data_IF_226142991768
#
_entry.id   IF_226142991768
#
_cell.length_a   1.000
_cell.length_b   1.000
_cell.length_c   1.000
_cell.angle_alpha   90.00
_cell.angle_beta   90.00
_cell.angle_gamma   90.00
#
_symmetry.space_group_name_H-M   'P 1'
#
loop_
_entity.id
_entity.type
_entity.pdbx_description
1 polymer ?
#
# COMPACT_ATOMS: atom_id res chain seq x y z
N UNK A 1 -6.26 0.36 -30.04
CA UNK A 1 -6.28 1.51 -28.92
C UNK A 1 -4.88 1.60 -28.91
N UNK A 2 -4.34 2.98 -29.24
CA UNK A 2 -2.86 3.55 -29.78
C UNK A 2 -2.67 4.10 -27.72
N UNK A 3 -1.36 4.36 -27.50
CA UNK A 3 -0.61 4.62 -26.33
C UNK A 3 -1.46 6.36 -26.13
N UNK A 4 -1.35 6.98 -27.45
CA UNK A 4 -2.23 8.79 -27.09
C UNK A 4 -3.49 8.35 -26.25
N UNK A 5 -4.15 7.67 -26.93
CA UNK A 5 -5.53 7.08 -26.70
C UNK A 5 -5.96 6.89 -24.77
N UNK A 6 -4.93 6.16 -24.81
CA UNK A 6 -4.90 5.23 -23.89
C UNK A 6 -4.31 6.48 -22.50
N UNK A 7 -3.11 7.18 -22.89
CA UNK A 7 -2.54 8.32 -21.72
C UNK A 7 -4.05 9.75 -21.97
N UNK A 8 -4.89 9.50 -22.49
CA UNK A 8 -6.13 10.86 -22.44
C UNK A 8 -6.56 9.94 -21.52
N UNK A 9 -7.00 8.82 -21.25
CA UNK A 9 -8.26 7.98 -20.62
C UNK A 9 -7.56 7.86 -19.39
N UNK A 10 -5.90 7.86 -18.83
CA UNK A 10 -5.45 8.20 -17.49
C UNK A 10 -5.82 9.92 -17.04
N UNK A 11 -5.34 10.35 -18.08
CA UNK A 11 -5.54 11.48 -17.80
C UNK A 11 -7.01 12.56 -16.86
N UNK A 12 -7.80 11.84 -17.89
CA UNK A 12 -9.67 12.27 -17.68
C UNK A 12 -10.11 11.56 -17.06
N UNK A 13 -9.43 10.13 -15.96
CA UNK A 13 -9.73 9.52 -14.44
C UNK A 13 -10.13 9.89 -13.69
N UNK A 14 -11.19 10.18 -12.90
CA UNK A 14 -11.38 10.82 -12.18
C UNK A 14 -11.15 9.96 -10.81
N UNK A 15 -10.85 8.49 -10.76
CA UNK A 15 -10.25 7.80 -9.71
C UNK A 15 -9.03 7.79 -9.86
N UNK A 16 -7.79 8.43 -11.11
CA UNK A 16 -6.78 8.50 -10.80
C UNK A 16 -5.81 8.78 -9.47
N UNK A 17 -6.48 9.88 -8.57
CA UNK A 17 -5.57 9.83 -7.19
C UNK A 17 -5.76 8.98 -6.38
N UNK A 18 -6.46 7.98 -5.87
CA UNK A 18 -7.19 6.93 -5.12
C UNK A 18 -6.14 5.67 -5.76
N UNK A 19 -5.41 6.15 -7.02
CA UNK A 19 -3.81 4.66 -7.22
C UNK A 19 -2.50 5.28 -5.93
N UNK A 20 -2.79 6.49 -5.85
CA UNK A 20 -1.53 7.11 -4.73
C UNK A 20 -1.79 6.52 -3.06
N UNK A 21 -2.84 6.10 -3.03
CA UNK A 21 -3.28 5.57 -1.70
C UNK A 21 -3.07 3.91 -1.45
N UNK A 22 -2.10 3.21 -2.66
CA UNK A 22 -1.76 2.01 -2.45
C UNK A 22 0.08 1.61 -2.24
N UNK A 23 0.06 0.73 -1.78
CA UNK A 23 1.71 0.31 -2.02
C UNK A 23 1.61 -0.51 -3.18
N UNK A 24 2.15 -0.29 -4.28
CA UNK A 24 2.42 -1.26 -5.76
C UNK A 24 3.75 -1.40 -6.05
N UNK A 25 3.83 -2.83 -6.59
CA UNK A 25 5.32 -3.39 -7.10
C UNK A 25 6.07 -2.21 -7.86
N UNK A 26 7.30 -2.07 -7.56
CA UNK A 26 8.33 -0.98 -8.08
C UNK A 26 8.66 -1.55 -9.14
N UNK A 27 9.24 -0.72 -10.61
CA UNK A 27 9.24 -1.01 -11.52
C UNK A 27 8.30 -1.23 -12.83
N UNK A 28 8.26 -1.77 -14.14
CA UNK A 28 7.48 -2.09 -15.25
C UNK A 28 6.80 -2.92 -14.81
N UNK A 29 6.12 -3.27 -13.52
CA UNK A 29 5.37 -4.69 -13.62
C UNK A 29 3.92 -4.33 -12.90
N UNK A 30 3.00 -4.74 -14.44
CA UNK A 30 1.11 -4.72 -13.89
C UNK A 30 0.90 -5.24 -13.53
N UNK A 31 -0.17 -4.73 -12.23
CA UNK A 31 -0.34 -5.98 -11.15
C UNK A 31 -1.47 -6.22 -11.63
N UNK A 32 -2.17 -7.53 -12.05
CA UNK A 32 -3.04 -7.88 -12.84
C UNK A 32 -4.61 -9.13 -11.78
N UNK A 33 -3.57 -9.28 -10.54
CA UNK A 33 -4.09 -10.14 -9.87
C UNK A 33 -4.62 -9.84 -8.39
N UNK A 34 -5.54 -8.74 -8.40
CA UNK A 34 -6.13 -7.69 -7.74
C UNK A 34 -7.43 -8.54 -6.95
N UNK A 35 -8.22 -9.29 -7.56
CA UNK A 35 -8.93 -10.25 -7.63
C UNK A 35 -8.75 -10.90 -6.56
N UNK A 36 -7.27 -11.52 -6.71
CA UNK A 36 -7.22 -12.86 -5.10
C UNK A 36 -6.52 -12.23 -4.17
N UNK A 37 -5.86 -10.97 -4.71
CA UNK A 37 -4.82 -10.70 -3.27
C UNK A 37 -4.80 -8.86 -4.09
N UNK A 38 -5.47 -7.91 -2.87
CA UNK A 38 -5.12 -6.61 -3.49
C UNK A 38 -4.38 -5.82 -3.12
N UNK A 39 -3.49 -5.07 -3.42
CA UNK A 39 -2.23 -4.54 -3.01
C UNK A 39 -2.73 -3.53 -1.80
N UNK A 40 -1.63 -3.32 -0.98
CA UNK A 40 -1.58 -3.10 0.31
C UNK A 40 -1.66 -1.65 0.37
N UNK A 41 -2.81 -0.98 1.16
CA UNK A 41 -3.42 0.59 1.38
C UNK A 41 -2.37 1.25 2.27
N UNK A 42 -1.56 2.69 2.01
CA UNK A 42 -0.79 2.90 3.08
C UNK A 42 -1.22 3.11 4.24
N UNK A 43 -2.41 2.82 4.38
CA UNK A 43 -3.10 3.10 6.01
C UNK A 43 -2.97 1.82 7.16
N UNK A 44 -3.17 0.70 5.98
CA UNK A 44 -3.04 -0.85 6.57
C UNK A 44 -1.51 -0.94 6.91
N UNK A 45 -0.53 -0.09 6.12
CA UNK A 45 0.52 -0.90 6.29
C UNK A 45 0.99 0.64 7.42
N UNK A 46 0.47 1.47 7.62
CA UNK A 46 0.58 2.59 8.86
C UNK A 46 0.22 1.72 10.06
N UNK A 47 -1.07 1.26 9.95
CA UNK A 47 -1.70 0.21 11.43
C UNK A 47 -0.99 -0.57 11.48
N UNK A 48 -0.07 -1.73 10.54
CA UNK A 48 0.30 -2.29 11.06
C UNK A 48 2.09 -1.87 11.63
N UNK A 49 2.71 -0.97 10.99
CA UNK A 49 3.90 -0.34 11.93
C UNK A 49 3.42 0.23 13.20
N UNK A 50 2.66 0.62 13.43
CA UNK A 50 2.46 1.34 15.27
C UNK A 50 2.17 0.17 15.90
N UNK A 51 0.82 -0.68 15.54
CA UNK A 51 1.27 -2.22 16.39
C UNK A 51 2.37 -2.87 16.36
N UNK A 52 3.06 -2.56 15.59
CA UNK A 52 4.62 -3.94 15.35
C UNK A 52 5.32 -2.63 16.99
N UNK A 53 5.40 -1.18 17.04
CA UNK A 53 6.41 -0.52 17.82
C UNK A 53 5.56 -0.88 19.27
N UNK A 54 4.11 -0.82 19.10
CA UNK A 54 4.04 -1.09 20.40
C UNK A 54 3.70 -2.13 21.55
N UNK A 55 3.96 -3.61 20.48
CA UNK A 55 4.41 -4.63 20.72
C UNK A 55 5.55 -4.75 21.27
N UNK A 56 6.61 -3.78 20.91
CA UNK A 56 7.75 -3.83 21.06
C UNK A 56 8.25 -2.99 22.32
N UNK A 57 7.54 -1.67 23.10
CA UNK A 57 7.68 -1.20 23.89
C UNK A 57 6.74 -2.39 24.73
N UNK A 58 6.21 -3.37 24.60
CA UNK A 58 5.43 -3.59 25.64
C UNK A 58 6.07 -5.09 26.28
N UNK A 59 6.82 -5.74 25.10
CA UNK A 59 7.77 -6.82 25.42
C UNK A 59 9.19 -6.17 26.09
N UNK A 60 9.83 -5.04 25.92
CA UNK A 60 10.88 -5.03 26.97
C UNK A 60 10.46 -3.99 28.41
N UNK A 61 8.83 -4.07 28.71
CA UNK A 61 8.41 -3.80 29.76
C UNK A 61 8.37 -4.72 30.40
N UNK A 62 8.09 -5.95 30.39
CA UNK A 62 8.08 -7.38 31.37
C UNK A 62 9.52 -8.27 30.57
N UNK A 63 10.61 -7.88 30.47
CA UNK A 63 11.79 -8.46 30.44
C UNK A 63 12.98 -7.62 31.52
N UNK A 64 12.16 -6.98 32.18
CA UNK A 64 12.77 -5.74 33.44
C UNK A 64 12.82 -6.72 34.61
N UNK A 65 14.33 -7.27 35.16
CA UNK A 65 13.67 -8.00 36.24
C UNK A 65 13.85 -7.21 37.62
N UNK A 66 12.97 -7.63 38.45
CA UNK A 66 12.86 -7.60 39.91
C UNK A 66 14.08 -7.27 41.08
#
# INVERSE_FOLDING_TARGET
MDLESVQKLDEEDPLAEKRKKFLLPKGKKIFLDGNSLGPLTLVANEGLSKLSTNNGAMISSQLEPS
#
